data_IF_615885973697
#
_entry.id   IF_615885973697
#
_cell.length_a   1.000
_cell.length_b   1.000
_cell.length_c   1.000
_cell.angle_alpha   90.00
_cell.angle_beta   90.00
_cell.angle_gamma   90.00
#
_symmetry.space_group_name_H-M   'P 1'
#
loop_
_entity.id
_entity.type
_entity.pdbx_description
1 polymer ?
#
# COMPACT_ATOMS: atom_id res chain seq x y z
N UNK A 1 5.35 15.65 11.66
CA UNK A 1 6.16 15.21 10.56
C UNK A 1 7.59 14.99 10.61
N UNK A 2 8.32 15.51 11.51
CA UNK A 2 9.46 15.58 11.91
C UNK A 2 9.73 13.41 12.70
N UNK A 3 8.73 13.08 13.22
CA UNK A 3 8.91 11.47 13.56
C UNK A 3 8.99 10.85 11.61
N UNK A 4 7.61 11.49 11.19
CA UNK A 4 8.03 10.59 9.25
C UNK A 4 9.51 10.53 8.99
N UNK A 5 9.97 11.92 9.31
CA UNK A 5 11.03 11.98 7.73
C UNK A 5 12.54 11.27 8.76
N UNK A 6 12.46 11.34 10.25
CA UNK A 6 13.46 10.36 11.19
C UNK A 6 13.37 9.17 10.97
N UNK A 7 11.81 8.74 10.65
CA UNK A 7 11.61 7.18 10.93
C UNK A 7 12.07 6.82 9.14
N UNK A 8 11.66 7.53 8.14
CA UNK A 8 12.23 7.17 7.08
C UNK A 8 13.27 7.11 6.43
N UNK A 9 14.57 8.18 7.42
CA UNK A 9 15.61 8.38 7.08
C UNK A 9 16.32 7.16 7.65
N UNK A 10 16.37 6.53 9.11
CA UNK A 10 16.46 5.60 9.29
C UNK A 10 16.30 4.06 9.22
N UNK A 11 15.03 3.60 8.40
CA UNK A 11 14.75 3.02 7.77
C UNK A 11 15.66 2.87 6.52
N UNK A 12 16.14 3.65 5.66
CA UNK A 12 16.73 3.52 4.46
C UNK A 12 18.26 3.49 4.68
N UNK A 13 18.98 3.85 5.82
CA UNK A 13 20.23 3.99 6.62
C UNK A 13 20.35 2.34 7.39
N UNK A 14 19.40 2.08 7.67
CA UNK A 14 18.96 0.47 8.37
C UNK A 14 19.38 -0.88 6.83
N UNK A 15 19.44 -0.64 5.76
CA UNK A 15 19.05 -1.15 4.66
C UNK A 15 20.58 -0.94 4.17
N UNK A 16 21.85 -0.22 4.73
CA UNK A 16 22.79 0.19 3.89
C UNK A 16 23.01 1.71 2.86
N UNK A 17 21.68 1.76 2.88
CA UNK A 17 21.90 3.27 1.89
C UNK A 17 21.91 4.25 2.39
N UNK A 18 22.24 5.41 1.51
CA UNK A 18 23.01 6.73 1.65
C UNK A 18 21.72 7.71 1.05
N UNK A 19 21.04 8.94 1.96
CA UNK A 19 20.31 9.82 1.47
C UNK A 19 21.17 11.02 0.88
N UNK A 20 20.83 11.39 -0.74
CA UNK A 20 22.12 12.90 -0.91
C UNK A 20 20.76 14.36 -1.31
N UNK A 21 19.88 13.96 -0.85
CA UNK A 21 18.93 14.77 -1.34
C UNK A 21 17.54 14.58 -1.17
N UNK A 22 16.68 15.86 -0.36
CA UNK A 22 15.22 15.71 -0.33
C UNK A 22 14.32 16.63 -1.53
N UNK A 23 13.23 15.56 -1.61
CA UNK A 23 12.32 16.29 -2.18
C UNK A 23 11.15 15.95 -1.74
N UNK A 24 10.40 17.72 -1.44
CA UNK A 24 9.14 17.27 -1.29
C UNK A 24 7.97 17.84 -2.33
N UNK A 25 6.89 16.82 -2.93
CA UNK A 25 6.54 17.36 -4.01
C UNK A 25 4.90 18.09 -3.81
N UNK A 26 4.59 18.58 -2.43
CA UNK A 26 3.36 18.92 -1.76
C UNK A 26 3.38 19.53 -0.77
N UNK A 27 4.56 20.89 -0.72
CA UNK A 27 5.07 21.47 0.50
C UNK A 27 4.22 21.76 1.18
N UNK A 28 3.00 23.01 0.63
CA UNK A 28 2.04 23.52 0.97
C UNK A 28 2.74 24.58 1.88
N UNK A 29 2.58 24.36 3.29
CA UNK A 29 3.31 25.32 4.64
C UNK A 29 4.79 24.84 4.52
N UNK A 30 5.17 23.96 4.07
CA UNK A 30 6.91 23.43 4.16
C UNK A 30 6.63 22.80 5.19
N UNK A 31 5.85 22.48 6.18
CA UNK A 31 6.00 21.43 6.97
C UNK A 31 7.56 20.66 6.89
N UNK A 32 7.45 19.18 5.88
CA UNK A 32 8.24 18.71 5.92
C UNK A 32 9.99 19.76 5.34
N UNK A 33 9.56 20.43 4.62
CA UNK A 33 11.29 20.84 4.44
C UNK A 33 11.86 22.03 4.86
N UNK A 34 10.80 22.71 6.06
CA UNK A 34 11.42 23.43 6.81
C UNK A 34 12.26 22.57 8.34
N UNK A 35 11.59 21.37 8.49
CA UNK A 35 12.58 20.26 9.24
C UNK A 35 14.16 20.16 8.45
N UNK A 36 13.84 19.33 7.34
CA UNK A 36 14.49 18.75 6.41
C UNK A 36 15.90 19.88 6.24
N UNK A 37 15.87 21.26 5.76
CA UNK A 37 16.36 22.34 5.67
C UNK A 37 17.38 22.04 6.98
N UNK A 38 17.26 21.27 8.11
CA UNK A 38 18.16 21.35 9.37
C UNK A 38 19.09 20.53 8.86
N UNK A 39 18.81 19.50 7.46
CA UNK A 39 19.76 18.39 8.06
C UNK A 39 21.47 18.24 7.37
N UNK A 40 21.57 19.81 6.73
CA UNK A 40 22.87 20.30 5.98
C UNK A 40 22.53 19.22 4.97
N UNK A 41 21.60 18.55 4.20
CA UNK A 41 21.25 18.57 2.63
C UNK A 41 20.51 19.38 1.64
N UNK A 42 20.78 19.57 0.96
CA UNK A 42 19.92 20.19 -0.63
C UNK A 42 18.62 19.09 -0.61
N UNK A 43 17.59 20.30 -0.11
CA UNK A 43 16.11 20.11 0.05
C UNK A 43 15.17 21.08 -1.12
N UNK A 44 14.65 20.56 -2.24
CA UNK A 44 13.87 20.59 -2.85
C UNK A 44 12.42 20.62 -2.72
N UNK A 45 11.49 21.97 -2.63
CA UNK A 45 10.22 21.36 -2.44
C UNK A 45 9.51 22.08 -3.56
N UNK A 46 8.63 21.60 -3.81
CA UNK A 46 7.24 22.09 -4.49
C UNK A 46 6.27 22.27 -4.18
N UNK A 47 5.23 23.00 -4.70
CA UNK A 47 3.94 23.34 -4.60
C UNK A 47 2.73 23.94 -5.60
N UNK A 48 1.84 23.53 -6.18
CA UNK A 48 1.28 24.28 -7.07
C UNK A 48 0.58 25.58 -6.44
N UNK A 49 0.09 25.60 -4.73
CA UNK A 49 -0.13 27.06 -4.49
C UNK A 49 1.03 27.01 -2.93
N UNK A 50 2.16 27.44 -3.01
CA UNK A 50 2.74 27.26 -1.82
C UNK A 50 2.29 28.51 -0.94
N UNK A 51 2.62 28.47 0.13
CA UNK A 51 2.08 28.58 1.58
C UNK A 51 3.23 29.27 2.28
N UNK A 52 4.40 28.46 2.30
CA UNK A 52 5.95 29.00 2.69
C UNK A 52 6.35 29.59 2.21
N UNK A 53 7.70 30.00 2.70
CA UNK A 53 8.80 30.53 1.89
C UNK A 53 9.38 29.52 1.39
N UNK A 54 10.34 29.83 0.18
CA UNK A 54 11.66 28.83 -0.31
C UNK A 54 10.57 27.93 -0.81
N UNK A 55 9.40 27.85 -1.42
CA UNK A 55 9.15 27.00 -1.49
C UNK A 55 8.85 27.21 -3.80
N UNK A 56 8.85 26.34 -4.60
CA UNK A 56 8.97 26.48 -5.39
C UNK A 56 7.02 26.24 -5.97
N UNK A 57 6.89 27.55 -6.65
CA UNK A 57 5.26 27.30 -7.29
C UNK A 57 5.47 27.01 -8.78
N UNK A 58 4.81 25.68 -8.70
CA UNK A 58 5.00 24.44 -9.65
C UNK A 58 3.99 23.54 -9.99
N UNK A 59 3.42 22.63 -10.94
CA UNK A 59 3.03 21.13 -10.87
C UNK A 59 3.99 20.03 -10.41
N UNK A 60 4.02 19.61 -9.61
CA UNK A 60 5.71 18.42 -9.12
C UNK A 60 5.03 17.44 -10.57
N UNK A 61 3.71 16.86 -11.02
CA UNK A 61 3.54 15.94 -11.68
C UNK A 61 4.27 16.41 -13.60
N UNK A 62 4.51 17.83 -13.86
CA UNK A 62 5.30 18.43 -15.28
C UNK A 62 6.29 19.30 -14.80
N UNK A 63 6.53 19.53 -13.73
CA UNK A 63 7.76 19.50 -13.47
C UNK A 63 9.36 19.39 -13.58
N UNK A 64 9.83 20.46 -14.65
CA UNK A 64 11.16 19.58 -15.41
C UNK A 64 12.33 19.39 -14.00
N UNK A 65 12.58 18.35 -13.56
CA UNK A 65 13.12 17.80 -12.49
C UNK A 65 13.92 16.42 -13.46
N UNK A 66 15.88 16.27 -13.49
CA UNK A 66 16.09 15.20 -13.59
C UNK A 66 16.47 14.12 -12.09
N UNK A 67 16.35 12.94 -12.81
CA UNK A 67 16.59 11.68 -11.84
C UNK A 67 18.06 12.01 -11.00
N UNK A 68 17.89 12.21 -9.45
CA UNK A 68 19.16 12.16 -8.70
C UNK A 68 19.36 10.77 -7.94
N UNK A 69 20.39 9.63 -7.74
CA UNK A 69 21.00 9.03 -7.38
C UNK A 69 20.64 9.30 -5.44
N UNK A 70 20.34 8.25 -4.90
CA UNK A 70 20.48 8.99 -3.62
C UNK A 70 18.91 10.22 -3.15
N UNK A 71 18.29 10.28 -3.91
CA UNK A 71 17.07 11.66 -3.26
C UNK A 71 15.95 10.99 -2.88
N UNK A 72 15.53 11.13 -1.71
CA UNK A 72 14.54 10.81 -1.12
C UNK A 72 13.48 11.81 -1.35
N UNK A 73 12.26 11.44 -1.62
CA UNK A 73 10.96 12.06 -2.00
C UNK A 73 9.91 11.75 -0.98
N UNK A 74 9.92 12.78 0.05
CA UNK A 74 8.74 12.68 1.13
C UNK A 74 7.74 13.80 1.30
N UNK A 75 6.40 13.30 1.54
CA UNK A 75 5.57 14.29 1.69
C UNK A 75 4.24 13.49 2.46
N UNK A 76 3.51 14.43 2.19
CA UNK A 76 1.92 13.59 2.13
C UNK A 76 1.16 14.39 0.96
N UNK A 77 1.28 14.05 0.08
CA UNK A 77 0.81 14.27 -1.48
C UNK A 77 -0.52 13.83 -1.48
N UNK A 78 -1.66 14.76 -1.94
CA UNK A 78 -3.17 15.10 -2.06
C UNK A 78 -3.32 13.61 -2.55
N UNK A 79 -4.27 12.87 -2.19
CA UNK A 79 -4.86 11.22 -2.42
C UNK A 79 -6.01 11.53 -3.73
N UNK A 80 -6.51 12.58 -3.62
CA UNK A 80 -7.54 12.04 -4.93
C UNK A 80 -8.85 11.38 -5.07
N UNK A 81 -9.67 11.05 -5.66
CA UNK A 81 -10.83 9.88 -5.76
C UNK A 81 -9.98 8.79 -6.25
N UNK A 82 -10.17 7.71 -4.89
CA UNK A 82 -9.32 6.34 -4.73
C UNK A 82 -8.24 6.86 -5.35
N UNK A 83 -7.86 7.49 -4.24
CA UNK A 83 -6.21 7.16 -4.46
C UNK A 83 -5.23 8.05 -6.00
N UNK A 84 -6.32 8.25 -6.90
CA UNK A 84 -5.39 8.56 -8.14
C UNK A 84 -4.24 9.50 -8.03
N UNK A 85 -4.45 10.22 -7.14
CA UNK A 85 -3.43 11.17 -7.60
C UNK A 85 -2.16 11.02 -6.74
N UNK A 86 -2.68 10.63 -5.26
CA UNK A 86 -1.21 9.71 -4.95
C UNK A 86 -0.44 8.96 -5.79
N UNK A 87 -0.80 8.24 -6.57
CA UNK A 87 -0.76 7.54 -7.36
C UNK A 87 -0.11 8.17 -8.45
N UNK A 88 -0.46 9.40 -9.13
CA UNK A 88 0.58 10.00 -9.75
C UNK A 88 1.86 10.57 -9.49
N UNK A 89 1.66 11.04 -8.12
CA UNK A 89 2.47 11.39 -7.77
C UNK A 89 4.23 10.30 -7.09
N UNK A 90 3.18 9.11 -7.06
CA UNK A 90 4.04 7.95 -6.70
C UNK A 90 4.81 7.89 -8.08
N UNK A 91 4.23 7.94 -9.42
CA UNK A 91 5.09 7.09 -10.68
C UNK A 91 5.78 8.23 -10.72
N UNK A 92 5.51 9.98 -10.91
CA UNK A 92 6.30 11.01 -10.91
C UNK A 92 7.96 10.41 -10.36
N UNK A 93 7.55 10.11 -8.92
CA UNK A 93 8.69 10.30 -7.72
C UNK A 93 9.58 8.87 -8.17
N UNK A 94 9.21 8.01 -8.63
CA UNK A 94 9.80 6.73 -9.01
C UNK A 94 11.00 7.10 -10.63
N UNK A 95 10.08 8.26 -11.00
CA UNK A 95 11.36 8.57 -12.19
C UNK A 95 12.20 9.72 -11.77
N UNK A 96 12.32 10.10 -10.40
CA UNK A 96 13.22 11.28 -9.66
C UNK A 96 13.94 10.75 -9.00
N UNK A 97 14.21 9.82 -7.98
CA UNK A 97 15.13 9.27 -6.90
C UNK A 97 14.91 7.78 -6.70
N UNK A 98 15.47 7.64 -5.76
CA UNK A 98 16.10 6.06 -4.96
C UNK A 98 14.40 5.74 -4.15
N UNK A 99 14.23 6.26 -3.30
CA UNK A 99 13.49 6.44 -1.96
C UNK A 99 12.37 7.40 -2.24
N UNK A 100 11.02 6.77 -1.62
CA UNK A 100 10.20 7.56 -1.47
C UNK A 100 9.03 7.25 0.22
N UNK A 101 9.16 8.25 0.55
CA UNK A 101 8.18 8.30 2.36
C UNK A 101 7.21 8.97 1.65
N UNK A 102 5.68 8.30 1.90
CA UNK A 102 4.42 9.08 1.43
C UNK A 102 3.82 8.59 2.97
N UNK A 103 3.17 10.01 2.88
CA UNK A 103 1.79 9.77 3.82
C UNK A 103 0.74 9.56 3.20
N UNK A 104 0.07 8.37 3.59
CA UNK A 104 -1.41 7.92 2.81
C UNK A 104 -2.29 7.77 3.74
N UNK A 105 -3.39 7.39 3.02
CA UNK A 105 -4.61 6.71 3.64
C UNK A 105 -4.52 5.29 4.31
N UNK A 106 -5.29 4.94 5.50
CA UNK A 106 -4.91 4.03 6.25
C UNK A 106 -5.22 2.22 5.04
N UNK A 107 -5.85 2.69 3.91
CA UNK A 107 -5.79 1.58 2.95
C UNK A 107 -5.00 1.18 2.08
N UNK A 108 -3.74 1.80 2.66
CA UNK A 108 -2.66 1.56 1.57
C UNK A 108 -1.81 0.88 2.72
N UNK A 109 -1.83 0.60 4.24
CA UNK A 109 -1.21 0.20 4.94
C UNK A 109 -0.56 -1.15 4.76
N UNK A 110 0.41 -1.67 4.51
CA UNK A 110 1.05 -2.93 3.63
C UNK A 110 0.24 -3.54 2.16
N UNK A 111 0.05 -1.85 1.71
CA UNK A 111 -0.26 -2.28 0.23
C UNK A 111 0.63 -2.12 -1.03
N UNK A 112 0.97 -3.01 -1.60
CA UNK A 112 2.03 -2.99 -2.99
C UNK A 112 0.95 -3.04 -4.32
N UNK A 113 -0.49 -2.92 -4.13
CA UNK A 113 -1.29 -3.23 -5.01
C UNK A 113 -1.34 -2.25 -6.62
N UNK A 114 -1.25 -0.63 -5.92
CA UNK A 114 -0.87 0.28 -6.89
C UNK A 114 0.39 0.89 -6.72
N UNK A 115 1.26 1.09 -5.66
CA UNK A 115 2.62 1.30 -5.54
C UNK A 115 3.37 0.34 -5.27
N UNK A 116 3.73 -0.60 -6.58
CA UNK A 116 4.18 -1.91 -6.36
C UNK A 116 5.83 -1.90 -7.13
N UNK A 117 6.09 -0.49 -8.21
CA UNK A 117 7.23 -0.67 -8.54
C UNK A 117 8.37 -0.26 -7.72
N UNK A 118 8.53 -0.09 -6.48
CA UNK A 118 9.54 0.14 -5.83
C UNK A 118 9.19 -0.93 -4.37
N UNK A 119 10.00 -1.23 -3.53
CA UNK A 119 9.79 -2.01 -2.77
C UNK A 119 9.38 -1.95 -1.41
N UNK A 120 8.26 -1.83 -0.74
CA UNK A 120 7.98 -1.48 0.40
C UNK A 120 8.65 -2.20 1.47
N UNK A 121 9.13 -1.33 2.36
CA UNK A 121 10.59 -1.51 2.68
C UNK A 121 9.49 -1.40 4.73
N UNK A 122 8.99 0.01 4.21
CA UNK A 122 8.53 0.11 5.74
C UNK A 122 6.47 0.37 5.67
N UNK A 123 5.94 -0.18 6.35
CA UNK A 123 4.65 0.01 6.68
C UNK A 123 3.79 0.45 8.02
N UNK A 124 3.85 1.60 8.20
CA UNK A 124 3.28 1.85 10.03
C UNK A 124 1.68 2.48 10.33
N UNK A 125 1.14 2.25 10.61
CA UNK A 125 -0.15 3.12 11.13
C UNK A 125 -0.14 4.22 11.89
N UNK A 126 -0.29 5.53 11.56
CA UNK A 126 -0.17 6.85 12.06
C UNK A 126 -0.95 7.15 13.17
N UNK A 127 -2.26 6.90 12.85
CA UNK A 127 -3.26 6.79 13.32
C UNK A 127 -4.05 7.81 12.63
N UNK A 128 -5.08 8.99 13.41
CA UNK A 128 -5.72 9.77 13.14
C UNK A 128 -5.14 11.20 12.52
N UNK A 129 -4.56 11.54 11.75
CA UNK A 129 -4.17 13.08 11.47
C UNK A 129 -4.86 13.97 10.82
N UNK A 130 -4.88 15.16 11.26
CA UNK A 130 -5.72 16.30 11.07
C UNK A 130 -5.02 17.12 10.00
N UNK A 131 -5.50 17.30 9.17
CA UNK A 131 -5.79 18.05 7.71
C UNK A 131 -6.26 19.49 7.63
N UNK A 132 -5.27 20.01 7.04
CA UNK A 132 -5.61 21.95 6.76
C UNK A 132 -7.21 22.01 6.72
N UNK A 133 -8.45 21.33 6.20
CA UNK A 133 -9.43 21.37 5.77
C UNK A 133 -9.89 20.69 7.11
N UNK A 134 -9.30 20.53 8.46
CA UNK A 134 -9.96 20.26 9.65
C UNK A 134 -10.48 18.85 9.29
N UNK A 135 -10.32 18.16 8.55
CA UNK A 135 -10.39 16.75 8.28
C UNK A 135 -9.42 15.83 9.35
N UNK A 136 -10.14 14.92 9.92
CA UNK A 136 -9.61 13.80 10.68
C UNK A 136 -9.42 12.29 10.10
N UNK A 137 -8.11 12.30 8.87
CA UNK A 137 -8.21 11.13 8.35
C UNK A 137 -7.01 10.18 9.08
N UNK A 138 -7.41 8.64 9.16
CA UNK A 138 -6.47 7.85 9.34
C UNK A 138 -5.43 7.04 8.29
N UNK A 139 -4.21 7.49 8.52
CA UNK A 139 -3.05 7.73 7.75
C UNK A 139 -2.25 6.43 8.22
N UNK A 140 -1.32 6.05 7.32
CA UNK A 140 -0.04 5.24 7.35
C UNK A 140 1.24 5.91 7.21
N UNK A 141 2.38 5.57 7.13
CA UNK A 141 3.69 6.08 6.57
C UNK A 141 4.34 4.73 6.10
N UNK A 142 4.28 4.87 4.61
CA UNK A 142 4.78 3.74 3.84
C UNK A 142 6.03 4.36 3.27
N UNK A 143 7.46 3.52 3.17
CA UNK A 143 8.96 3.67 2.86
C UNK A 143 8.99 3.12 1.61
N UNK A 144 9.18 3.24 0.86
CA UNK A 144 9.48 2.59 -0.62
C UNK A 144 11.25 2.69 -0.69
N UNK A 145 11.74 1.87 -1.27
CA UNK A 145 13.13 2.00 -2.28
C UNK A 145 13.32 1.21 -3.23
N UNK A 146 14.05 1.64 -3.97
CA UNK A 146 13.96 1.50 -5.38
C UNK A 146 15.06 -0.16 -5.40
N UNK A 147 14.16 -1.17 -6.45
CA UNK A 147 15.40 -2.65 -6.54
C UNK A 147 16.33 -2.65 -7.08
N UNK A 148 17.15 -3.06 -6.73
CA UNK A 148 18.79 -3.32 -7.23
C UNK A 148 18.23 -3.56 -9.21
N UNK A 149 17.29 -4.56 -9.19
CA UNK A 149 17.43 -5.87 -10.38
C UNK A 149 16.37 -5.22 -10.93
N UNK A 150 15.71 -3.40 -10.91
CA UNK A 150 15.13 -3.22 -11.75
C UNK A 150 13.42 -2.81 -11.56
N UNK A 151 12.67 -1.96 -11.72
CA UNK A 151 11.15 -1.92 -11.60
C UNK A 151 10.91 -3.15 -10.84
N UNK A 152 9.92 -3.40 -9.86
CA UNK A 152 9.08 -4.69 -9.60
C UNK A 152 7.56 -4.50 -11.13
N UNK A 153 7.26 -5.63 -11.30
CA UNK A 153 6.23 -5.87 -12.34
C UNK A 153 4.88 -6.20 -11.05
N UNK A 154 3.66 -5.22 -11.76
CA UNK A 154 2.62 -5.83 -11.14
C UNK A 154 2.30 -7.24 -10.58
N UNK A 155 2.18 -7.66 -9.45
CA UNK A 155 2.01 -9.00 -9.20
C UNK A 155 0.57 -9.05 -9.94
N UNK A 156 -0.17 -10.13 -11.10
CA UNK A 156 -1.01 -10.62 -11.33
C UNK A 156 -1.97 -11.12 -9.82
N UNK A 157 -2.82 -10.76 -10.07
CA UNK A 157 -4.02 -11.29 -8.79
C UNK A 157 -5.02 -12.53 -9.57
N UNK A 158 -4.49 -12.74 -9.90
CA UNK A 158 -4.80 -14.58 -10.58
C UNK A 158 -4.05 -15.66 -10.72
N UNK A 159 -4.38 -16.75 -10.39
CA UNK A 159 -4.21 -17.68 -10.05
C UNK A 159 -4.53 -19.12 -10.87
N UNK A 160 -4.06 -20.05 -11.44
CA UNK A 160 -4.45 -21.12 -12.59
C UNK A 160 -4.91 -21.92 -12.00
N UNK A 161 -4.77 -22.53 -10.78
CA UNK A 161 -4.82 -23.47 -9.60
C UNK A 161 -6.47 -23.33 -8.93
N UNK A 162 -7.14 -21.55 -8.65
CA UNK A 162 -8.04 -21.50 -8.05
C UNK A 162 -9.03 -20.31 -8.95
N UNK A 163 -10.19 -20.37 -8.77
CA UNK A 163 -10.86 -19.18 -8.95
C UNK A 163 -11.26 -18.33 -8.04
N UNK A 164 -11.35 -17.56 -7.68
CA UNK A 164 -11.93 -16.51 -7.00
C UNK A 164 -13.39 -15.25 -7.21
N UNK A 165 -14.66 -16.26 -6.64
CA UNK A 165 -15.64 -15.17 -7.23
C UNK A 165 -16.09 -14.35 -6.05
N UNK A 166 -16.07 -13.55 -6.10
CA UNK A 166 -17.17 -12.39 -5.54
C UNK A 166 -18.43 -12.73 -5.53
N UNK A 167 -19.76 -12.87 -4.31
CA UNK A 167 -20.81 -12.69 -4.45
C UNK A 167 -21.36 -11.57 -4.27
N UNK A 168 -21.87 -11.04 -4.92
CA UNK A 168 -23.08 -9.71 -4.46
C UNK A 168 -24.35 -10.34 -4.60
N UNK A 169 -25.69 -9.83 -3.95
CA UNK A 169 -26.29 -10.49 -3.30
C UNK A 169 -27.99 -10.33 -4.43
N UNK A 170 -27.33 -10.75 -5.88
CA UNK A 170 -28.35 -11.06 -6.91
C UNK A 170 -27.81 -11.71 -7.45
N UNK A 171 -26.95 -12.46 -7.33
CA UNK A 171 -26.38 -13.84 -8.07
C UNK A 171 -26.71 -15.17 -7.35
N UNK A 172 -27.77 -15.91 -6.71
CA UNK A 172 -27.82 -17.10 -6.40
C UNK A 172 -27.88 -18.31 -7.46
N UNK A 173 -26.79 -18.04 -8.24
CA UNK A 173 -26.30 -19.51 -9.13
C UNK A 173 -26.17 -20.22 -8.18
N UNK A 174 -26.42 -21.50 -8.58
CA UNK A 174 -25.83 -22.61 -7.91
C UNK A 174 -24.44 -22.90 -8.57
N UNK A 175 -23.39 -22.02 -8.07
CA UNK A 175 -21.67 -21.95 -8.48
C UNK A 175 -21.14 -23.34 -7.35
N UNK A 176 -20.59 -24.70 -7.64
CA UNK A 176 -19.43 -25.33 -6.87
C UNK A 176 -18.69 -24.52 -6.62
N UNK A 177 -18.60 -24.77 -5.05
CA UNK A 177 -17.43 -24.62 -4.25
C UNK A 177 -16.75 -25.29 -3.76
N UNK A 178 -14.87 -24.65 -3.40
CA UNK A 178 -14.35 -26.31 -2.51
C UNK A 178 -14.42 -25.22 -1.29
N UNK A 179 -14.48 -23.81 -0.81
CA UNK A 179 -14.32 -22.94 0.09
C UNK A 179 -15.25 -21.82 0.01
N UNK A 180 -16.08 -21.91 0.84
CA UNK A 180 -17.31 -20.37 1.16
C UNK A 180 -16.29 -19.40 2.08
N UNK A 181 -16.14 -18.44 2.28
CA UNK A 181 -15.14 -17.21 3.37
C UNK A 181 -16.35 -16.03 3.15
N UNK A 182 -16.61 -15.42 4.54
CA UNK A 182 -16.93 -13.65 4.59
C UNK A 182 -15.54 -12.98 4.47
N UNK A 183 -15.81 -12.12 3.14
CA UNK A 183 -14.45 -11.11 3.32
C UNK A 183 -14.56 -9.77 3.90
N UNK A 184 -16.10 -9.76 4.56
CA UNK A 184 -16.38 -8.34 5.40
C UNK A 184 -17.16 -8.87 6.39
N UNK A 185 -16.85 -7.54 7.09
CA UNK A 185 -17.18 -7.15 8.31
C UNK A 185 -16.17 -7.32 9.91
N UNK A 186 -16.50 -6.37 10.94
CA UNK A 186 -15.58 -6.52 12.06
C UNK A 186 -15.91 -8.12 12.19
N UNK A 187 -14.37 -8.57 12.85
CA UNK A 187 -14.72 -10.49 13.19
C UNK A 187 -15.07 -11.08 12.74
N UNK A 188 -15.75 -10.94 11.22
CA UNK A 188 -16.59 -11.96 10.74
C UNK A 188 -15.69 -12.17 9.15
N UNK A 189 -14.34 -11.07 8.70
CA UNK A 189 -14.12 -11.04 7.61
C UNK A 189 -12.72 -12.34 8.08
N UNK A 190 -12.22 -13.45 6.58
CA UNK A 190 -11.23 -14.11 7.33
C UNK A 190 -12.83 -15.91 7.47
N UNK A 191 -13.77 -15.61 7.74
CA UNK A 191 -14.63 -16.93 8.42
C UNK A 191 -14.77 -17.93 7.49
N UNK A 192 -14.43 -18.76 7.24
CA UNK A 192 -14.93 -19.95 6.69
C UNK A 192 -16.40 -19.95 7.07
N UNK A 193 -17.95 -20.42 6.18
CA UNK A 193 -18.72 -20.55 5.85
C UNK A 193 -19.55 -21.66 5.58
N UNK A 194 -19.99 -22.40 6.68
CA UNK A 194 -21.17 -23.55 6.04
C UNK A 194 -22.26 -23.24 5.45
N UNK A 195 -23.30 -23.96 5.42
CA UNK A 195 -24.24 -23.86 3.98
C UNK A 195 -24.90 -23.28 4.54
N UNK A 196 -25.00 -22.68 5.61
CA UNK A 196 -26.74 -22.33 6.80
C UNK A 196 -26.47 -20.86 6.95
N UNK A 197 -24.79 -20.80 7.06
CA UNK A 197 -24.68 -19.12 7.23
C UNK A 197 -24.35 -18.25 6.06
N UNK A 198 -25.15 -17.02 6.33
CA UNK A 198 -25.10 -16.18 4.92
C UNK A 198 -24.60 -15.04 5.29
N UNK A 199 -23.57 -13.97 4.84
CA UNK A 199 -22.80 -12.99 5.19
C UNK A 199 -23.23 -11.77 4.20
N UNK A 200 -23.30 -10.74 4.13
CA UNK A 200 -23.58 -9.70 2.98
C UNK A 200 -22.25 -9.19 1.87
N UNK A 201 -21.05 -10.00 2.30
CA UNK A 201 -19.65 -10.08 1.71
C UNK A 201 -18.86 -11.30 1.19
N UNK A 202 -19.05 -11.99 0.54
CA UNK A 202 -18.71 -13.85 0.31
C UNK A 202 -17.68 -13.79 -0.75
N UNK A 203 -16.64 -14.49 -0.92
CA UNK A 203 -15.99 -15.09 -1.71
C UNK A 203 -16.47 -16.57 -1.58
N UNK A 204 -16.75 -17.33 -2.80
CA UNK A 204 -16.59 -18.76 -3.51
C UNK A 204 -15.74 -18.70 -3.76
N UNK A 205 -14.49 -19.73 -3.23
CA UNK A 205 -12.85 -20.49 -4.08
C UNK A 205 -13.22 -21.87 -4.90
N UNK A 206 -13.31 -21.72 -5.81
CA UNK A 206 -13.04 -23.18 -6.82
C UNK A 206 -11.99 -23.18 -6.69
N UNK A 207 -11.36 -25.06 -6.47
CA UNK A 207 -10.17 -25.46 -6.31
C UNK A 207 -9.43 -25.93 -7.98
N UNK A 208 -8.76 -25.80 -8.96
CA UNK A 208 -8.82 -26.49 -9.80
C UNK A 208 -7.79 -27.72 -9.72
N UNK A 209 -6.54 -27.03 -9.00
CA UNK A 209 -5.19 -28.12 -8.59
C UNK A 209 -6.17 -29.22 -7.81
N UNK A 210 -6.30 -30.33 -8.14
CA UNK A 210 -6.52 -31.43 -7.05
C UNK A 210 -5.86 -31.46 -6.18
N UNK A 211 -4.39 -31.62 -6.52
CA UNK A 211 -3.08 -32.10 -5.80
C UNK A 211 -2.90 -31.13 -4.66
N UNK A 212 -3.26 -29.75 -5.25
CA UNK A 212 -3.00 -28.97 -3.48
C UNK A 212 -4.49 -29.07 -3.38
N UNK A 213 -5.85 -28.97 -3.22
CA UNK A 213 -6.73 -29.03 -2.75
C UNK A 213 -6.83 -29.07 -1.33
N UNK A 214 -6.58 -30.45 -0.95
CA UNK A 214 -6.32 -30.63 0.50
C UNK A 214 -5.41 -29.44 1.34
N UNK A 215 -4.70 -29.46 1.26
CA UNK A 215 -3.33 -28.45 1.63
C UNK A 215 -3.96 -26.71 1.70
N UNK A 216 -4.45 -26.54 0.58
CA UNK A 216 -5.31 -25.27 0.15
C UNK A 216 -6.47 -24.82 1.46
N UNK A 217 -7.25 -26.03 1.57
CA UNK A 217 -8.35 -25.93 2.70
C UNK A 217 -8.30 -26.29 3.63
N UNK A 218 -6.74 -26.40 4.55
CA UNK A 218 -6.12 -26.84 5.68
C UNK A 218 -5.76 -25.16 5.88
N UNK A 219 -4.74 -24.68 5.12
CA UNK A 219 -4.72 -23.27 5.47
C UNK A 219 -5.85 -22.54 5.65
N UNK A 220 -6.84 -22.26 4.72
CA UNK A 220 -8.14 -21.29 5.06
C UNK A 220 -8.83 -21.72 6.46
N UNK A 221 -8.80 -23.01 6.57
CA UNK A 221 -9.06 -22.99 8.10
C UNK A 221 -8.17 -22.97 9.11
N UNK A 222 -7.16 -22.55 9.20
CA UNK A 222 -5.78 -22.52 10.11
C UNK A 222 -5.35 -21.05 10.15
N UNK A 223 -6.01 -20.53 9.00
CA UNK A 223 -5.26 -18.89 9.38
C UNK A 223 -5.33 -17.76 9.86
N UNK A 224 -4.57 -17.54 10.49
CA UNK A 224 -4.74 -15.91 11.22
C UNK A 224 -4.84 -14.79 10.21
N UNK A 225 -5.69 -14.29 9.60
CA UNK A 225 -6.23 -12.88 8.95
C UNK A 225 -5.65 -11.63 9.49
N UNK A 226 -5.95 -11.80 10.78
CA UNK A 226 -5.82 -10.68 11.03
C UNK A 226 -4.26 -10.09 11.91
N UNK A 227 -3.33 -11.17 12.01
CA UNK A 227 -2.00 -11.19 11.52
C UNK A 227 -1.00 -11.39 10.74
N UNK A 228 -1.67 -11.95 9.16
CA UNK A 228 -1.14 -11.89 7.98
C UNK A 228 -1.52 -10.90 7.20
N UNK A 229 -2.69 -9.35 7.48
CA UNK A 229 -2.67 -8.82 6.96
C UNK A 229 -2.20 -8.02 7.93
N UNK A 230 -1.67 -7.90 9.46
CA UNK A 230 -0.70 -6.83 10.11
C UNK A 230 -2.19 -5.48 10.44
N UNK A 231 -3.20 -6.13 11.11
CA UNK A 231 -4.25 -5.18 10.98
C UNK A 231 -5.12 -5.54 11.86
N UNK A 232 -5.34 -4.87 13.26
CA UNK A 232 -6.02 -4.93 14.39
C UNK A 232 -7.80 -4.77 14.04
N UNK A 233 -7.68 -3.98 12.78
CA UNK A 233 -9.19 -3.69 12.49
C UNK A 233 -9.57 -3.65 11.04
N UNK A 234 -9.08 -5.45 10.64
CA UNK A 234 -9.61 -5.60 9.44
C UNK A 234 -11.43 -5.74 9.10
N UNK A 235 -11.41 -4.98 8.34
CA UNK A 235 -12.85 -4.95 8.21
C UNK A 235 -13.48 -5.65 6.57
N UNK A 236 -11.97 -5.85 6.01
CA UNK A 236 -12.37 -6.26 4.36
C UNK A 236 -10.90 -7.03 4.17
N UNK A 237 -11.12 -8.88 3.83
CA UNK A 237 -10.10 -9.24 2.74
C UNK A 237 -10.47 -9.27 1.18
N UNK A 238 -9.59 -8.54 0.85
CA UNK A 238 -9.50 -8.49 -0.83
C UNK A 238 -8.76 -9.71 -1.61
N UNK A 239 -9.18 -10.23 -3.04
CA UNK A 239 -8.96 -11.36 -3.36
C UNK A 239 -7.03 -11.10 -3.59
N UNK A 240 -6.62 -10.46 -3.54
CA UNK A 240 -5.26 -10.16 -3.91
C UNK A 240 -4.47 -10.43 -2.40
N UNK A 241 -5.22 -10.37 -1.58
CA UNK A 241 -4.91 -10.61 -0.16
C UNK A 241 -4.45 -12.15 -0.05
N UNK A 242 -5.69 -12.74 -0.37
CA UNK A 242 -5.74 -14.15 -0.59
C UNK A 242 -4.80 -14.77 -1.58
N UNK A 243 -4.40 -14.65 -2.77
CA UNK A 243 -3.84 -14.58 -3.59
C UNK A 243 -2.18 -14.65 -3.08
N UNK A 244 -1.95 -13.36 -2.48
CA UNK A 244 -0.36 -13.35 -1.50
C UNK A 244 -0.28 -14.00 -0.52
N UNK A 245 -1.04 -14.68 0.10
CA UNK A 245 -1.38 -15.71 1.28
C UNK A 245 -1.01 -16.84 1.09
N UNK A 246 -1.74 -17.61 -0.17
CA UNK A 246 -1.31 -18.34 -0.71
C UNK A 246 -0.32 -18.91 -1.30
N UNK A 247 0.65 -18.16 -2.48
CA UNK A 247 1.84 -17.64 -2.80
C UNK A 247 2.93 -18.07 -1.66
N UNK A 248 2.68 -17.74 -0.24
CA UNK A 248 3.15 -17.67 0.75
C UNK A 248 3.69 -18.46 1.42
N UNK A 249 2.66 -19.76 1.80
CA UNK A 249 2.27 -20.58 2.36
C UNK A 249 2.16 -21.84 0.86
N UNK A 250 1.96 -21.72 0.00
CA UNK A 250 1.42 -23.10 -0.74
C UNK A 250 2.71 -22.80 -1.92
N UNK A 251 3.84 -22.30 -2.12
CA UNK A 251 4.73 -22.22 -3.36
C UNK A 251 4.90 -22.40 -4.78
N UNK A 252 3.98 -24.10 -4.42
CA UNK A 252 4.07 -24.71 -5.97
C UNK A 252 3.03 -24.40 -6.33
N UNK A 253 1.94 -23.12 -5.73
CA UNK A 253 0.68 -22.96 -6.41
C UNK A 253 0.71 -21.92 -7.73
N UNK A 254 0.05 -22.07 -8.43
CA UNK A 254 0.28 -21.26 -10.44
C UNK A 254 -1.07 -20.28 -10.50
#
# INVERSE_FOLDING_TARGET
MEYCVNKAWDVIKDLGYEVSEFLEPSAGEGVFSNYLATSGLDVIAIDIEPKGEDIIKADFLTYDLEYKEGRLIIGNPPFGTRLNLAQKFYKRAIELGDYIAFILPISQLNNTQSMYEFDLVHSEDLGKLLFSNKKKVHCCLNVYVRPKNGLNKKIQNKLKDITIIREDKKDYEKIEYDIRMCYWGDGTAGKILTEEEHYSGEYKIIIHNKELRDEIINLFNTIDWSKELNSTAMRRIKQYHIIQVLKKYIPNIK
#
